data_IF_713061287428
#
_entry.id   IF_713061287428
#
_cell.length_a   1.000
_cell.length_b   1.000
_cell.length_c   1.000
_cell.angle_alpha   90.00
_cell.angle_beta   90.00
_cell.angle_gamma   90.00
#
_symmetry.space_group_name_H-M   'P 1'
#
loop_
_entity.id
_entity.type
_entity.pdbx_description
1 polymer ?
#
# COMPACT_ATOMS: atom_id res chain seq x y z
N UNK A 1 6.42 56.74 -0.80
CA UNK A 1 7.33 55.39 -0.99
C UNK A 1 6.77 53.69 0.31
N UNK A 2 5.69 54.29 1.05
CA UNK A 2 5.44 53.34 2.32
C UNK A 2 4.26 52.45 1.64
N UNK A 3 3.75 52.99 0.60
CA UNK A 3 2.73 52.09 0.37
C UNK A 3 3.04 51.18 -0.66
N UNK A 4 4.45 50.78 -1.39
CA UNK A 4 4.91 49.96 -1.69
C UNK A 4 5.07 48.66 -1.57
N UNK A 5 5.79 48.53 -0.11
CA UNK A 5 6.16 47.85 0.71
C UNK A 5 5.34 46.41 1.24
N UNK A 6 3.93 46.89 1.40
CA UNK A 6 2.40 46.41 1.33
C UNK A 6 1.98 45.25 0.75
N UNK A 7 1.87 45.63 -0.55
CA UNK A 7 1.48 44.76 -0.94
C UNK A 7 2.57 43.65 -1.90
N UNK A 8 3.68 43.71 -1.60
CA UNK A 8 4.94 42.77 -1.39
C UNK A 8 4.51 41.42 -0.47
N UNK A 9 4.23 42.05 0.61
CA UNK A 9 3.88 41.02 1.75
C UNK A 9 2.94 40.42 1.18
N UNK A 10 1.77 40.93 1.26
CA UNK A 10 0.09 40.14 1.09
C UNK A 10 0.41 39.14 -0.36
N UNK A 11 1.66 39.25 -1.26
CA UNK A 11 1.65 38.36 -2.08
C UNK A 11 2.49 37.08 -1.67
N UNK A 12 3.24 36.95 -1.02
CA UNK A 12 3.67 36.26 -0.73
C UNK A 12 3.05 35.15 0.55
N UNK A 13 2.37 35.40 0.58
CA UNK A 13 1.40 34.90 1.74
C UNK A 13 0.10 33.95 1.15
N UNK A 14 -0.40 33.95 -0.05
CA UNK A 14 -0.90 33.27 -0.47
C UNK A 14 -0.55 31.86 -1.10
N UNK A 15 0.89 31.95 -1.28
CA UNK A 15 1.73 30.85 -1.85
C UNK A 15 1.85 29.26 -0.72
N UNK A 16 1.54 29.99 -0.03
CA UNK A 16 2.23 29.20 1.85
C UNK A 16 0.75 27.76 1.80
N UNK A 17 -0.09 28.34 1.22
CA UNK A 17 -1.53 27.08 1.33
C UNK A 17 -1.82 26.23 0.81
N UNK A 18 -1.30 25.78 -0.31
CA UNK A 18 -1.52 24.82 -1.58
C UNK A 18 -0.80 23.61 -0.56
N UNK A 19 -1.12 23.02 0.13
CA UNK A 19 -0.64 21.91 0.47
C UNK A 19 -1.96 20.85 -0.46
N UNK A 20 -1.43 19.80 -1.26
CA UNK A 20 -2.49 19.35 -1.70
C UNK A 20 -3.08 18.29 -0.56
N UNK A 21 -3.78 18.51 -0.63
CA UNK A 21 -4.60 17.57 0.91
C UNK A 21 -4.59 15.72 -0.31
N UNK A 22 -3.23 15.40 -0.14
CA UNK A 22 -3.61 14.07 -0.86
C UNK A 22 -4.76 13.29 -0.22
N UNK A 23 -6.14 13.03 -1.52
CA UNK A 23 -7.39 12.25 -1.51
C UNK A 23 -6.53 10.76 -2.21
N UNK A 24 -5.39 10.03 -1.89
CA UNK A 24 -4.74 9.34 -2.88
C UNK A 24 -5.17 8.11 -1.44
N UNK A 25 -5.46 7.46 -1.29
CA UNK A 25 -5.55 5.75 -0.48
C UNK A 25 -3.84 5.31 -0.12
N UNK A 26 -4.01 5.70 0.98
CA UNK A 26 -2.80 5.02 1.85
C UNK A 26 -2.48 3.55 2.95
N UNK A 27 -1.53 3.10 2.32
CA UNK A 27 -1.50 2.01 3.30
C UNK A 27 -1.78 2.50 4.87
N UNK A 28 -2.67 1.72 5.60
CA UNK A 28 -2.81 2.11 7.17
C UNK A 28 -2.82 1.06 7.76
N UNK A 29 -2.90 -0.14 7.33
CA UNK A 29 -2.79 -1.96 8.12
C UNK A 29 -1.86 -2.70 7.39
N UNK A 30 -1.14 -3.93 7.63
CA UNK A 30 -0.96 -5.35 6.80
C UNK A 30 -1.49 -5.92 7.73
N UNK A 31 -1.57 -7.30 7.55
CA UNK A 31 -0.82 -8.82 8.03
C UNK A 31 -0.10 -9.88 6.69
N UNK A 32 0.73 -9.88 7.98
CA UNK A 32 1.74 -9.68 8.36
C UNK A 32 1.59 -8.05 8.05
N UNK A 33 2.26 -7.41 9.45
CA UNK A 33 3.13 -6.14 9.03
C UNK A 33 4.42 -6.29 8.78
N UNK A 34 4.97 -4.70 8.43
CA UNK A 34 6.03 -4.70 8.01
C UNK A 34 6.70 -4.66 9.11
N UNK A 35 8.07 -5.36 8.64
CA UNK A 35 9.34 -5.88 9.34
C UNK A 35 8.95 -7.01 10.57
N UNK A 36 7.92 -7.66 10.29
CA UNK A 36 7.25 -8.24 11.50
C UNK A 36 8.15 -9.88 11.27
N UNK A 37 8.25 -10.18 12.70
CA UNK A 37 8.38 -11.69 12.30
C UNK A 37 7.41 -12.20 13.00
N UNK A 38 6.88 -13.35 12.27
CA UNK A 38 6.35 -14.29 12.25
C UNK A 38 6.16 -15.32 12.85
N UNK A 39 5.30 -16.17 13.66
CA UNK A 39 5.73 -17.72 14.06
C UNK A 39 5.19 -19.02 13.43
N UNK A 40 4.04 -18.42 13.32
CA UNK A 40 3.17 -18.93 12.09
C UNK A 40 2.49 -18.36 11.26
N UNK A 41 2.78 -18.48 9.74
CA UNK A 41 2.43 -18.23 8.75
C UNK A 41 0.58 -17.64 8.42
N UNK A 42 0.20 -16.76 8.36
CA UNK A 42 -1.54 -16.61 8.15
C UNK A 42 -1.63 -17.26 6.48
N UNK A 43 -2.87 -17.51 6.30
CA UNK A 43 -3.42 -18.50 5.10
C UNK A 43 -3.28 -16.81 3.92
N UNK A 44 -3.67 -15.71 4.44
CA UNK A 44 -3.99 -14.75 3.66
C UNK A 44 -2.94 -13.65 3.95
N UNK A 45 -2.40 -13.21 3.51
CA UNK A 45 -1.35 -11.84 3.71
C UNK A 45 -2.58 -10.77 2.87
N UNK A 46 -2.82 -9.67 4.14
CA UNK A 46 -4.06 -8.47 3.28
C UNK A 46 -3.08 -7.28 3.76
N UNK A 47 -3.73 -6.12 3.08
CA UNK A 47 -3.06 -4.49 2.91
C UNK A 47 -4.67 -4.22 3.28
N UNK A 48 -4.73 -2.95 4.40
CA UNK A 48 -5.63 -2.20 4.46
C UNK A 48 -5.70 -0.53 4.20
N UNK A 49 -5.98 -0.13 3.46
CA UNK A 49 -5.51 1.10 2.70
C UNK A 49 -7.12 2.01 4.05
N UNK A 50 -6.20 3.44 4.10
CA UNK A 50 -7.50 4.38 4.24
C UNK A 50 -8.58 5.10 3.74
N UNK A 51 -8.30 4.33 2.65
CA UNK A 51 -9.24 4.74 1.76
C UNK A 51 -9.61 3.63 0.35
N UNK A 52 -11.06 3.70 -0.07
CA UNK A 52 -11.67 2.46 -0.94
C UNK A 52 -10.67 2.70 -2.11
N UNK A 53 -10.75 1.25 -2.32
CA UNK A 53 -9.83 0.76 -3.51
C UNK A 53 -11.17 1.03 -5.16
N UNK A 54 -10.74 1.26 -6.20
CA UNK A 54 -11.39 1.63 -7.84
C UNK A 54 -11.91 0.21 -7.79
N UNK A 55 -13.15 0.09 -7.97
CA UNK A 55 -13.91 -1.36 -8.50
C UNK A 55 -13.91 -0.85 -10.03
N UNK A 56 -13.38 -1.75 -10.76
CA UNK A 56 -13.69 -1.60 -12.57
C UNK A 56 -14.29 -2.64 -13.27
N UNK A 57 -15.65 -2.79 -12.77
CA UNK A 57 -16.41 -4.18 -13.15
C UNK A 57 -15.76 -5.71 -12.69
N UNK A 58 -15.50 -6.11 -13.92
CA UNK A 58 -14.69 -7.30 -13.35
C UNK A 58 -12.92 -8.02 -13.86
N UNK A 59 -12.83 -6.57 -14.35
CA UNK A 59 -11.68 -6.15 -14.46
C UNK A 59 -10.57 -6.41 -13.40
N UNK A 60 -9.55 -7.47 -13.37
CA UNK A 60 -8.39 -6.86 -12.24
C UNK A 60 -7.73 -6.09 -12.66
N UNK A 61 -7.40 -4.78 -12.01
CA UNK A 61 -6.74 -3.29 -12.08
C UNK A 61 -5.72 -4.11 -10.56
N UNK A 62 -5.55 -4.31 -9.44
CA UNK A 62 -4.89 -4.32 -8.59
C UNK A 62 -3.91 -5.24 -8.54
N UNK A 63 -3.19 -5.43 -7.87
CA UNK A 63 -1.86 -6.61 -7.71
C UNK A 63 -1.11 -6.45 -6.37
N UNK A 64 -1.36 -7.65 -5.75
CA UNK A 64 -0.62 -8.23 -4.81
C UNK A 64 0.65 -9.48 -5.14
N UNK A 65 1.84 -9.29 -4.65
CA UNK A 65 2.35 -10.39 -4.93
C UNK A 65 3.41 -10.65 -3.61
N UNK A 66 3.56 -12.02 -3.29
CA UNK A 66 4.69 -12.44 -2.33
C UNK A 66 5.68 -13.32 -2.74
N UNK A 67 7.25 -13.00 -2.49
CA UNK A 67 7.58 -13.42 -3.04
C UNK A 67 9.08 -13.62 -1.78
N UNK A 68 9.43 -15.20 -2.15
CA UNK A 68 10.67 -15.33 -1.15
C UNK A 68 12.06 -14.46 -1.67
N UNK A 69 13.30 -14.66 -0.55
CA UNK A 69 14.23 -14.36 -1.29
C UNK A 69 15.04 -14.55 -2.21
N UNK A 70 14.58 -15.66 -3.37
CA UNK A 70 14.97 -16.32 -4.61
C UNK A 70 14.06 -15.32 -5.30
N UNK A 71 13.17 -14.52 -4.89
CA UNK A 71 12.41 -13.68 -6.26
C UNK A 71 11.59 -14.62 -6.32
N UNK A 72 11.23 -15.29 -6.29
CA UNK A 72 10.08 -16.63 -6.88
C UNK A 72 8.29 -16.42 -6.00
N UNK A 73 7.76 -16.34 -6.35
CA UNK A 73 6.30 -16.36 -6.12
C UNK A 73 5.97 -17.34 -5.17
N UNK A 74 4.99 -17.21 -4.45
CA UNK A 74 4.79 -17.66 -2.99
C UNK A 74 3.59 -17.69 -2.83
N UNK A 75 2.73 -16.64 -3.46
CA UNK A 75 0.83 -16.34 -3.45
C UNK A 75 0.43 -17.02 -4.51
N UNK A 76 -0.32 -17.42 -4.13
CA UNK A 76 -1.19 -18.16 -4.95
C UNK A 76 -2.73 -17.38 -5.40
N UNK A 77 -3.64 -17.98 -6.50
CA UNK A 77 -4.93 -17.62 -6.96
C UNK A 77 -5.42 -15.83 -7.47
N UNK A 78 -4.26 -15.05 -6.97
CA UNK A 78 -4.55 -13.73 -7.87
C UNK A 78 -5.22 -12.94 -6.58
N UNK A 79 -5.46 -11.54 -6.66
CA UNK A 79 -5.59 -10.32 -5.53
C UNK A 79 -7.47 -10.92 -5.60
N UNK A 80 -7.33 -10.44 -4.25
CA UNK A 80 -8.98 -10.45 -3.01
C UNK A 80 -9.18 -9.12 -2.92
N UNK A 81 -10.45 -8.31 -3.83
CA UNK A 81 -10.25 -6.81 -3.22
C UNK A 81 -11.89 -6.60 -2.76
N UNK A 82 -11.74 -5.77 -1.71
CA UNK A 82 -13.19 -5.36 -1.21
C UNK A 82 -13.04 -4.22 -0.15
N UNK A 83 -13.63 -3.01 -0.63
CA UNK A 83 -13.88 -1.84 -0.55
C UNK A 83 -11.89 -1.27 -0.14
N UNK A 84 -11.75 -1.22 1.00
CA UNK A 84 -10.29 -0.38 1.34
C UNK A 84 -9.13 -1.83 1.06
N UNK A 85 -9.95 -2.73 0.93
CA UNK A 85 -8.46 -4.34 1.54
C UNK A 85 -8.42 -4.76 0.24
N UNK A 86 -7.14 -5.47 0.04
CA UNK A 86 -6.46 -6.26 -0.98
C UNK A 86 -5.97 -6.94 0.13
N UNK A 87 -6.24 -8.30 -0.59
CA UNK A 87 -5.79 -9.53 0.36
C UNK A 87 -4.99 -10.89 -0.66
N UNK A 88 -3.93 -11.66 -0.61
CA UNK A 88 -4.16 -12.90 -1.57
C UNK A 88 -3.75 -14.31 -0.91
N UNK A 89 -3.68 -15.35 -1.09
CA UNK A 89 -3.62 -16.42 -0.43
C UNK A 89 -2.02 -16.82 -0.94
N UNK A 90 -1.79 -17.31 0.30
CA UNK A 90 0.02 -17.58 0.35
C UNK A 90 0.27 -19.45 0.16
N UNK A 91 0.88 -19.80 -0.27
CA UNK A 91 1.06 -21.57 -0.42
C UNK A 91 1.22 -22.20 1.38
N UNK A 92 0.76 -22.96 1.10
CA UNK A 92 1.15 -24.03 2.16
C UNK A 92 2.54 -24.84 2.28
N UNK A 93 3.23 -24.48 3.51
CA UNK A 93 4.51 -25.10 4.01
C UNK A 93 5.67 -24.39 3.56
N UNK A 94 5.43 -23.12 3.77
CA UNK A 94 6.40 -22.58 3.35
C UNK A 94 7.50 -22.41 3.95
N UNK A 95 8.73 -22.27 3.65
CA UNK A 95 9.87 -22.50 4.91
C UNK A 95 10.38 -21.04 5.33
N UNK A 96 10.94 -21.16 6.77
CA UNK A 96 11.93 -20.21 7.11
C UNK A 96 12.31 -19.34 6.21
N UNK A 97 12.28 -17.90 6.51
CA UNK A 97 12.97 -17.17 5.90
C UNK A 97 12.33 -15.51 5.92
N UNK A 98 12.92 -14.76 4.79
CA UNK A 98 12.26 -13.11 4.97
C UNK A 98 11.02 -13.69 3.32
N UNK A 99 10.44 -12.91 3.41
CA UNK A 99 9.05 -12.62 2.45
C UNK A 99 9.06 -11.50 2.03
N UNK A 100 9.09 -11.32 0.86
CA UNK A 100 9.37 -9.87 0.28
C UNK A 100 7.09 -9.30 -0.36
N UNK A 101 6.29 -8.68 0.11
CA UNK A 101 5.27 -8.09 -0.26
C UNK A 101 5.29 -6.83 -1.07
N UNK A 102 4.42 -7.19 -2.45
CA UNK A 102 5.07 -5.71 -3.30
C UNK A 102 3.22 -5.38 -3.94
N UNK A 103 2.98 -4.38 -3.92
CA UNK A 103 1.54 -4.13 -4.92
C UNK A 103 1.53 -2.59 -5.45
N UNK A 104 0.48 -2.79 -6.08
CA UNK A 104 -0.01 -1.87 -7.39
C UNK A 104 -1.44 -1.49 -7.03
N UNK A 105 -1.75 -0.82 -6.22
CA UNK A 105 -3.14 -0.61 -6.70
C UNK A 105 -4.16 0.49 -6.85
N UNK A 106 -5.12 1.08 -7.32
CA UNK A 106 -5.43 1.84 -7.89
C UNK A 106 -6.82 2.61 -6.65
N UNK A 107 -6.72 3.58 -5.92
CA UNK A 107 -7.48 4.17 -5.23
C UNK A 107 -9.03 4.99 -5.95
N UNK A 108 -9.66 5.14 -5.54
CA UNK A 108 -11.57 5.24 -5.79
C UNK A 108 -11.56 6.42 -6.71
N UNK A 109 -9.91 7.59 -6.44
CA UNK A 109 -9.60 8.57 -6.86
C UNK A 109 -9.06 8.59 -8.39
N UNK A 110 -8.62 6.93 -8.68
CA UNK A 110 -8.57 7.03 -10.25
C UNK A 110 -7.06 6.66 -9.76
N UNK A 111 -6.08 7.41 -8.88
CA UNK A 111 -4.22 7.35 -8.59
C UNK A 111 -4.39 6.29 -8.39
N UNK A 112 -2.83 5.51 -8.99
CA UNK A 112 -2.43 4.56 -8.32
C UNK A 112 -1.65 4.64 -7.25
N UNK A 113 -1.29 3.42 -6.09
CA UNK A 113 -0.17 3.85 -5.23
C UNK A 113 0.41 1.89 -4.89
N UNK A 114 1.81 2.05 -4.89
CA UNK A 114 2.83 1.42 -5.07
C UNK A 114 3.13 1.39 -3.92
N UNK A 115 3.97 0.32 -3.25
CA UNK A 115 4.52 0.13 -2.44
C UNK A 115 4.91 -1.45 -2.13
N UNK A 116 6.19 -1.69 -1.24
CA UNK A 116 6.55 -3.12 -0.62
C UNK A 116 7.39 -2.98 0.76
N UNK A 117 7.03 -3.75 1.08
CA UNK A 117 7.66 -3.94 2.25
C UNK A 117 8.08 -5.75 2.53
N UNK A 118 8.56 -6.05 3.90
CA UNK A 118 9.26 -7.32 3.87
C UNK A 118 8.68 -7.82 5.61
N UNK A 119 8.16 -8.89 5.46
CA UNK A 119 8.34 -9.70 6.55
C UNK A 119 9.24 -11.14 7.39
N UNK A 120 9.49 -11.59 8.13
CA UNK A 120 10.20 -12.80 8.17
C UNK A 120 9.25 -13.90 9.04
N UNK A 121 9.61 -15.10 8.21
CA UNK A 121 8.77 -16.54 9.18
C UNK A 121 9.65 -17.19 9.66
N UNK A 122 9.72 -17.44 11.53
CA UNK A 122 10.74 -17.88 12.06
C UNK A 122 9.86 -18.59 13.02
N UNK A 123 9.53 -20.01 12.45
CA UNK A 123 8.86 -21.28 13.59
C UNK A 123 9.69 -21.29 14.90
N UNK A 124 8.97 -21.39 15.91
CA UNK A 124 9.36 -22.08 16.80
C UNK A 124 10.02 -23.34 16.91
#
# INVERSE_FOLDING_TARGET
MKKLTTIIISVLLIFAGMQSAGAHAQLSSSNPAKNQIVRTLPSLVWLEFDGDLLSFGDKQIHKITVTNSRKKRVDIGGPIVGGARISTKLKVGLPSGKYFVSYRVVSEDGHPVEGSYTFSYKPR
#
